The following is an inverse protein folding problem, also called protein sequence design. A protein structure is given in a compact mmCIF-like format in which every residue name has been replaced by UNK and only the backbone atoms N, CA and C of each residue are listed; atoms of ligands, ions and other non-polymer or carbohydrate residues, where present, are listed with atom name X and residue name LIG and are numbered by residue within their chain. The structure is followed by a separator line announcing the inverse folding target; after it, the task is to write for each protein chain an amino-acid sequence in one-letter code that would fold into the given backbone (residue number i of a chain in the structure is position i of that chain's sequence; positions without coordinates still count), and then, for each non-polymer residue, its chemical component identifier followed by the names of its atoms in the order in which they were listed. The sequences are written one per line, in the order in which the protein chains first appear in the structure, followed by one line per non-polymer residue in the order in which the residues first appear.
data_IF_261079939006
#
_entry.id   IF_261079939006
#
_cell.length_a   1.000
_cell.length_b   1.000
_cell.length_c   1.000
_cell.angle_alpha   90.00
_cell.angle_beta   90.00
_cell.angle_gamma   90.00
#
_symmetry.space_group_name_H-M   'P 1'
#
loop_
_entity.id
_entity.type
_entity.pdbx_description
1 polymer ?
#
# COMPACT_ATOMS: atom_id res chain seq x y z
N UNK A 1 19.28 11.13 18.36
CA UNK A 1 19.15 10.67 19.44
C UNK A 1 19.09 9.45 19.54
N UNK A 2 19.26 8.26 20.02
CA UNK A 2 19.01 7.15 20.23
C UNK A 2 17.76 6.78 20.35
N UNK A 3 17.17 5.50 20.18
CA UNK A 3 16.01 4.94 21.44
C UNK A 3 16.13 4.97 22.64
N UNK A 4 16.87 4.73 23.57
CA UNK A 4 17.14 4.58 24.75
C UNK A 4 17.30 6.26 25.71
N UNK A 5 17.45 6.96 24.67
CA UNK A 5 17.42 8.58 25.07
C UNK A 5 16.29 9.38 24.82
N UNK A 6 15.17 8.57 23.67
CA UNK A 6 13.58 8.77 24.08
C UNK A 6 12.70 7.88 24.44
N UNK A 7 13.37 7.02 25.37
CA UNK A 7 12.49 6.50 26.30
C UNK A 7 12.41 6.90 27.83
N UNK A 8 14.06 7.35 27.74
CA UNK A 8 14.26 8.52 28.82
C UNK A 8 13.50 9.75 29.01
N UNK A 9 13.45 10.57 27.98
CA UNK A 9 12.81 11.45 27.50
C UNK A 9 11.50 11.44 27.88
N UNK A 10 11.23 10.34 27.39
CA UNK A 10 9.12 9.72 27.31
C UNK A 10 9.04 9.62 28.89
N UNK A 11 9.86 8.80 29.70
CA UNK A 11 9.81 8.95 31.03
C UNK A 11 9.52 9.80 31.89
N UNK A 12 10.88 10.99 31.33
CA UNK A 12 10.45 12.03 32.23
C UNK A 12 9.87 13.14 31.50
N UNK A 13 9.17 12.87 30.86
CA UNK A 13 7.58 13.70 30.43
C UNK A 13 6.88 13.78 31.66
N UNK A 14 6.67 12.42 31.96
CA UNK A 14 6.08 11.89 32.40
C UNK A 14 6.14 12.68 34.23
N UNK A 15 7.23 12.62 34.82
CA UNK A 15 7.60 13.24 36.24
C UNK A 15 8.09 12.12 36.56
N UNK A 16 7.92 10.40 35.58
CA UNK A 16 8.42 9.32 36.64
C UNK A 16 9.44 8.80 36.86
N UNK A 17 10.09 8.15 38.05
CA UNK A 17 11.14 7.24 38.09
C UNK A 17 11.48 6.10 37.27
N UNK A 18 12.76 5.37 36.70
CA UNK A 18 12.85 4.41 36.34
C UNK A 18 11.93 2.96 36.67
N UNK A 19 12.08 2.90 38.01
CA UNK A 19 10.84 2.22 38.74
C UNK A 19 9.76 2.03 38.44
N UNK A 20 9.16 3.43 38.52
CA UNK A 20 7.86 3.88 38.63
C UNK A 20 7.01 3.40 37.14
N UNK A 21 7.64 3.95 35.98
CA UNK A 21 7.85 3.57 34.69
C UNK A 21 7.47 2.52 34.87
N UNK A 22 8.33 1.57 34.79
CA UNK A 22 8.64 0.22 35.06
C UNK A 22 7.39 -0.96 35.46
N UNK A 23 6.58 -0.34 36.82
CA UNK A 23 5.86 -0.72 36.94
C UNK A 23 4.22 -0.10 36.86
N UNK A 24 4.32 1.09 35.60
CA UNK A 24 3.18 1.21 35.45
C UNK A 24 2.65 0.44 34.03
N UNK A 25 3.94 0.30 33.56
CA UNK A 25 3.77 -1.06 32.31
C UNK A 25 3.88 -2.63 32.53
N UNK A 26 3.80 -2.76 33.39
CA UNK A 26 3.99 -4.03 33.73
C UNK A 26 5.46 -4.68 33.37
N UNK A 27 6.71 -4.14 34.05
CA UNK A 27 8.12 -4.68 33.22
C UNK A 27 8.73 -4.44 34.68
N UNK A 28 9.93 -5.46 34.81
CA UNK A 28 10.95 -5.20 35.72
C UNK A 28 11.51 -3.76 35.70
N UNK A 29 12.22 -3.36 36.82
CA UNK A 29 12.82 -2.40 36.88
C UNK A 29 14.53 -2.14 36.11
N UNK A 30 14.75 -3.46 35.89
CA UNK A 30 16.34 -3.80 35.44
C UNK A 30 15.96 -3.93 33.64
N UNK A 31 14.82 -3.91 33.22
CA UNK A 31 14.49 -4.23 32.08
C UNK A 31 14.66 -3.40 31.51
N UNK A 32 13.59 -1.62 32.11
CA UNK A 32 13.67 -0.78 31.53
C UNK A 32 14.93 0.12 31.46
N UNK A 33 16.07 -0.10 32.76
CA UNK A 33 17.56 0.73 32.62
C UNK A 33 18.24 0.11 31.44
N UNK A 34 17.78 -1.26 31.07
CA UNK A 34 18.72 -1.73 30.10
C UNK A 34 18.48 -1.15 29.01
N UNK A 35 16.74 -0.90 28.62
CA UNK A 35 15.99 -0.27 27.74
C UNK A 35 17.06 1.37 27.46
N UNK A 36 16.83 2.35 28.49
CA UNK A 36 17.40 3.75 28.70
C UNK A 36 18.55 3.84 28.27
N UNK A 37 19.29 2.62 28.47
CA UNK A 37 21.07 2.59 28.38
C UNK A 37 21.27 1.74 26.48
N UNK A 38 20.45 1.49 25.78
CA UNK A 38 20.59 1.57 24.54
C UNK A 38 21.09 -0.14 24.25
N UNK A 39 21.18 -0.82 25.43
CA UNK A 39 21.74 -2.40 25.17
C UNK A 39 20.36 -3.44 24.98
N UNK A 40 19.51 -3.03 24.69
CA UNK A 40 18.08 -3.72 24.58
C UNK A 40 16.52 -2.94 23.99
N UNK A 41 16.19 -3.81 22.62
CA UNK A 41 15.19 -2.73 22.06
C UNK A 41 13.85 -3.68 23.13
N UNK A 42 12.97 -2.39 23.33
CA UNK A 42 11.97 -2.85 23.83
C UNK A 42 10.89 -3.75 22.97
N UNK A 43 9.88 -4.98 23.23
CA UNK A 43 8.95 -5.72 22.44
C UNK A 43 7.41 -5.12 22.38
N UNK A 44 7.00 -5.62 21.25
CA UNK A 44 5.56 -5.22 21.49
C UNK A 44 5.27 -4.58 22.35
N UNK A 45 4.78 -5.43 23.64
CA UNK A 45 3.74 -5.24 24.86
C UNK A 45 4.44 -4.06 25.26
N UNK A 46 5.92 -3.88 25.95
CA UNK A 46 6.07 -2.33 25.72
C UNK A 46 6.21 -1.01 25.43
N UNK A 47 6.07 -1.40 23.96
CA UNK A 47 5.58 -0.15 22.60
C UNK A 47 4.13 -0.44 22.83
N UNK A 48 3.43 -1.25 22.87
CA UNK A 48 1.91 -0.86 23.65
C UNK A 48 1.40 -0.06 24.54
N UNK A 49 2.08 -0.11 25.51
CA UNK A 49 1.72 0.34 26.90
C UNK A 49 2.39 1.55 27.35
N UNK A 50 3.26 1.88 26.18
CA UNK A 50 3.70 3.37 26.01
C UNK A 50 2.77 3.83 24.94
N UNK A 51 2.19 3.53 24.10
CA UNK A 51 0.71 3.96 23.20
C UNK A 51 -0.33 4.06 24.21
N UNK A 52 -0.69 3.32 25.00
CA UNK A 52 -1.71 3.55 25.86
C UNK A 52 -1.59 4.27 26.54
N UNK A 53 -0.31 4.84 27.00
CA UNK A 53 0.42 6.20 27.97
C UNK A 53 -0.07 7.47 26.82
N UNK A 54 -0.01 7.20 26.00
CA UNK A 54 -0.36 8.87 25.11
C UNK A 54 1.05 9.16 23.70
N UNK A 55 1.95 7.98 24.25
CA UNK A 55 3.17 8.12 23.27
C UNK A 55 3.41 8.07 21.59
N UNK A 56 3.60 8.68 20.58
CA UNK A 56 3.89 7.72 19.78
C UNK A 56 4.77 6.85 19.71
N UNK A 57 4.55 5.98 19.48
CA UNK A 57 5.27 3.97 19.41
C UNK A 57 6.38 5.23 17.89
N UNK A 58 6.06 5.54 16.53
CA UNK A 58 6.93 5.89 15.50
C UNK A 58 7.75 6.77 16.33
N UNK A 59 7.96 8.17 16.53
CA UNK A 59 8.90 8.74 17.68
C UNK A 59 9.98 7.90 18.89
N UNK A 60 9.15 7.04 19.23
CA UNK A 60 9.76 6.24 19.73
C UNK A 60 11.46 5.55 19.25
N UNK A 61 10.44 4.99 18.26
CA UNK A 61 11.43 3.85 17.44
C UNK A 61 12.10 4.02 16.15
N UNK A 62 11.80 5.71 15.68
CA UNK A 62 12.53 6.38 14.65
C UNK A 62 13.25 7.87 14.68
N UNK A 63 12.38 8.22 16.00
CA UNK A 63 13.09 10.07 16.07
C UNK A 63 11.73 10.58 15.64
N UNK A 64 10.85 10.30 14.67
CA UNK A 64 10.46 11.27 13.39
C UNK A 64 9.00 11.31 14.45
N UNK A 65 8.42 12.43 13.79
CA UNK A 65 6.88 13.19 14.63
C UNK A 65 7.50 13.63 15.96
N UNK A 66 5.90 13.87 16.46
CA UNK A 66 5.65 14.20 17.71
C UNK A 66 5.96 13.16 18.74
N UNK A 67 5.65 13.38 19.69
CA UNK A 67 7.08 13.00 21.04
C UNK A 67 5.28 11.85 21.94
N UNK A 68 4.17 13.01 21.92
CA UNK A 68 2.78 12.91 22.09
C UNK A 68 1.58 12.69 20.70
N UNK A 69 0.68 11.79 20.99
CA UNK A 69 -0.16 12.00 19.99
C UNK A 69 -0.90 13.09 20.67
N UNK A 70 -1.29 13.23 21.91
CA UNK A 70 -2.52 14.31 22.49
C UNK A 70 -2.20 15.81 22.65
N UNK A 71 -1.40 16.64 22.30
CA UNK A 71 -0.44 17.74 22.45
C UNK A 71 -0.68 18.69 22.00
N UNK A 72 -0.79 18.19 19.98
CA UNK A 72 -1.13 19.20 19.04
C UNK A 72 -1.64 18.63 17.99
N UNK A 73 -2.45 17.49 18.31
CA UNK A 73 -2.91 16.57 16.88
C UNK A 73 -4.46 17.17 16.30
N UNK A 74 -4.41 18.53 15.85
CA UNK A 74 -5.43 18.23 14.67
C UNK A 74 -5.29 17.10 14.19
N UNK A 75 -6.05 16.20 14.26
CA UNK A 75 -6.91 15.16 13.71
C UNK A 75 -5.82 14.51 12.43
N UNK A 76 -4.60 13.67 12.79
CA UNK A 76 -4.18 13.27 11.92
C UNK A 76 -4.57 12.47 10.77
N UNK A 77 -4.50 12.66 9.55
CA UNK A 77 -5.68 12.22 8.61
C UNK A 77 -4.60 10.89 8.21
N UNK A 78 -5.39 9.76 8.01
CA UNK A 78 -4.66 8.55 7.21
C UNK A 78 -4.52 9.17 5.81
N UNK A 79 -3.79 8.21 4.90
CA UNK A 79 -3.80 8.32 3.70
C UNK A 79 -5.17 8.32 2.69
N UNK A 80 -5.42 7.15 3.29
CA UNK A 80 -7.21 6.99 2.39
C UNK A 80 -8.14 7.69 3.49
N UNK A 81 -8.24 8.51 4.16
CA UNK A 81 -8.70 9.46 4.70
C UNK A 81 -8.85 10.47 4.30
N UNK A 82 -7.76 11.06 4.00
CA UNK A 82 -6.92 12.84 3.54
C UNK A 82 -7.76 12.36 1.74
N UNK A 83 -7.40 11.44 1.02
CA UNK A 83 -7.99 10.95 -0.59
C UNK A 83 -9.26 11.01 -0.50
N UNK A 84 -9.90 10.29 0.57
CA UNK A 84 -11.35 10.11 0.67
C UNK A 84 -12.20 11.61 0.95
N UNK A 85 -12.05 12.31 1.58
CA UNK A 85 -12.34 13.86 1.91
C UNK A 85 -12.29 14.80 0.95
N UNK A 86 -10.61 14.40 0.06
CA UNK A 86 -10.99 15.34 -1.17
C UNK A 86 -11.85 14.67 -2.72
N UNK A 87 -11.90 13.32 -2.54
CA UNK A 87 -13.40 12.99 -3.70
C UNK A 87 -14.02 13.33 -3.47
N UNK A 88 -14.89 13.54 -1.94
CA UNK A 88 -16.59 14.14 -1.55
C UNK A 88 -16.26 15.10 -1.81
N UNK A 89 -15.61 16.00 -1.41
CA UNK A 89 -15.45 17.91 -1.94
C UNK A 89 -15.94 17.76 -3.21
N UNK A 90 -14.94 17.14 -4.51
CA UNK A 90 -15.26 17.35 -5.69
C UNK A 90 -16.56 16.40 -6.30
N UNK A 91 -17.04 15.73 -5.67
CA UNK A 91 -17.84 15.14 -6.56
C UNK A 91 -19.18 15.90 -5.53
N UNK A 92 -19.17 16.95 -4.64
CA UNK A 92 -19.86 17.74 -4.35
C UNK A 92 -20.38 19.32 -5.22
N UNK A 93 -18.62 19.37 -5.99
CA UNK A 93 -18.57 20.46 -7.03
C UNK A 93 -19.35 20.34 -8.16
N UNK A 94 -18.88 18.84 -9.21
CA UNK A 94 -19.24 18.30 -10.14
C UNK A 94 -20.84 18.58 -10.30
N UNK A 95 -21.73 17.70 -8.92
CA UNK A 95 -22.76 18.09 -9.18
C UNK A 95 -23.40 19.80 -9.44
N UNK A 96 -22.86 20.36 -8.95
CA UNK A 96 -22.81 21.72 -8.95
C UNK A 96 -22.70 22.10 -10.42
N UNK A 97 -22.39 21.82 -11.21
CA UNK A 97 -21.83 22.37 -12.56
C UNK A 97 -20.83 23.62 -12.83
N UNK A 98 -20.17 23.64 -11.80
CA UNK A 98 -18.90 24.59 -11.51
C UNK A 98 -17.85 24.38 -12.16
N UNK A 99 -17.39 22.91 -12.57
CA UNK A 99 -16.08 22.30 -12.97
C UNK A 99 -15.65 23.07 -14.27
N UNK A 100 -14.38 23.08 -14.31
CA UNK A 100 -13.56 23.60 -15.28
C UNK A 100 -12.02 23.12 -15.42
N UNK A 101 -12.05 21.54 -16.02
CA UNK A 101 -11.24 20.33 -15.68
C UNK A 101 -10.12 21.00 -16.61
N UNK A 102 -10.29 22.13 -18.17
CA UNK A 102 -9.35 22.30 -18.82
C UNK A 102 -8.42 23.36 -18.28
N UNK A 103 -8.45 23.48 -16.94
CA UNK A 103 -7.24 24.33 -16.39
C UNK A 103 -6.09 23.29 -15.86
N UNK A 104 -6.51 22.48 -14.99
CA UNK A 104 -5.67 21.02 -14.67
C UNK A 104 -5.13 20.31 -15.54
N UNK A 105 -5.13 20.87 -16.72
CA UNK A 105 -4.58 19.57 -17.87
C UNK A 105 -5.13 18.24 -17.57
N UNK A 106 -5.96 18.06 -16.80
CA UNK A 106 -6.92 16.53 -16.66
C UNK A 106 -7.99 16.59 -17.24
N UNK A 107 -8.27 15.64 -18.11
CA UNK A 107 -9.51 15.54 -18.64
C UNK A 107 -10.57 14.99 -17.48
N UNK A 108 -11.81 15.17 -18.09
CA UNK A 108 -12.83 14.68 -17.33
C UNK A 108 -13.32 13.51 -16.96
N UNK A 109 -12.43 12.79 -18.19
CA UNK A 109 -12.70 11.01 -17.62
C UNK A 109 -11.70 10.74 -16.14
N UNK A 110 -10.21 11.53 -16.47
CA UNK A 110 -9.45 11.31 -15.41
C UNK A 110 -10.35 11.75 -14.24
N UNK A 111 -11.12 12.91 -13.88
CA UNK A 111 -11.21 13.50 -12.81
C UNK A 111 -12.20 12.39 -12.29
N UNK A 112 -13.32 11.79 -12.56
CA UNK A 112 -14.44 10.80 -12.64
C UNK A 112 -13.68 9.29 -12.36
N UNK A 113 -12.64 9.19 -12.51
CA UNK A 113 -11.96 7.92 -12.59
C UNK A 113 -11.51 7.66 -11.40
N UNK A 114 -10.66 9.07 -10.63
CA UNK A 114 -10.01 9.22 -9.69
C UNK A 114 -11.28 9.41 -8.21
N UNK A 115 -12.05 10.18 -8.89
CA UNK A 115 -13.54 10.69 -8.01
C UNK A 115 -14.61 9.68 -7.58
N UNK A 116 -14.83 8.72 -8.69
CA UNK A 116 -15.88 7.58 -8.69
C UNK A 116 -15.08 6.21 -8.37
N UNK A 117 -14.33 5.98 -9.15
CA UNK A 117 -13.38 4.72 -9.22
C UNK A 117 -12.26 4.12 -8.71
N UNK A 118 -11.18 5.51 -8.25
CA UNK A 118 -10.02 5.16 -7.88
C UNK A 118 -8.93 4.53 -8.69
N UNK A 119 -9.71 4.62 -9.81
CA UNK A 119 -8.69 3.94 -11.22
C UNK A 119 -7.23 4.75 -11.69
N UNK A 120 -7.62 6.12 -11.56
CA UNK A 120 -7.06 7.08 -11.87
C UNK A 120 -6.36 7.76 -10.63
N UNK A 121 -4.75 7.98 -9.88
CA UNK A 121 -4.34 8.79 -9.15
C UNK A 121 -3.77 10.35 -10.02
N UNK A 122 -3.91 11.21 -9.74
CA UNK A 122 -3.60 12.18 -9.92
C UNK A 122 -1.76 12.50 -9.43
N UNK A 123 -1.20 13.36 -9.83
CA UNK A 123 0.03 13.44 -9.60
C UNK A 123 -0.11 14.56 -8.02
N UNK A 124 1.17 14.96 -7.73
CA UNK A 124 1.12 15.99 -6.42
C UNK A 124 0.90 17.36 -7.15
N UNK A 125 1.09 17.63 -8.02
CA UNK A 125 0.94 19.09 -8.61
C UNK A 125 -0.60 19.12 -9.02
N UNK A 126 -1.37 18.13 -9.78
CA UNK A 126 -2.78 17.96 -9.92
C UNK A 126 -3.45 17.70 -8.93
N UNK A 127 -3.20 17.17 -7.79
CA UNK A 127 -3.64 16.81 -5.97
C UNK A 127 -3.75 18.73 -5.42
N UNK A 128 -2.49 19.38 -5.50
CA UNK A 128 -2.33 20.52 -4.99
C UNK A 128 -3.94 21.50 -5.51
N UNK A 129 -3.31 21.22 -7.09
CA UNK A 129 -4.47 22.71 -7.53
C UNK A 129 -6.17 21.71 -7.40
N UNK A 130 -6.22 20.56 -7.33
CA UNK A 130 -7.58 20.19 -6.70
C UNK A 130 -7.91 20.54 -5.33
N UNK A 131 -7.13 20.55 -4.77
CA UNK A 131 -7.37 20.98 -3.41
C UNK A 131 -7.88 22.75 -3.24
N UNK A 132 -7.05 23.72 -3.96
CA UNK A 132 -7.38 24.96 -4.39
C UNK A 132 -8.35 25.30 -5.12
N UNK A 133 -8.74 24.81 -6.01
CA UNK A 133 -10.10 24.72 -7.15
C UNK A 133 -11.64 24.11 -5.60
N UNK A 134 -11.23 23.21 -4.71
CA UNK A 134 -12.68 22.88 -4.36
C UNK A 134 -12.44 23.49 -2.69
N UNK A 135 -11.59 24.67 -2.50
CA UNK A 135 -11.62 25.23 -1.16
C UNK A 135 -11.48 24.79 -0.22
N UNK A 136 -10.59 23.52 -0.04
CA UNK A 136 -9.87 22.67 0.83
C UNK A 136 -8.81 23.17 1.79
N UNK A 137 -8.60 24.09 1.73
CA UNK A 137 -8.03 25.24 2.85
C UNK A 137 -9.10 25.68 4.35
N UNK A 138 -10.02 25.90 3.45
CA UNK A 138 -11.36 26.39 4.41
C UNK A 138 -12.10 25.50 5.03
N UNK A 139 -12.23 24.13 4.08
CA UNK A 139 -12.67 23.06 4.57
C UNK A 139 -11.69 22.50 5.71
N UNK A 140 -10.69 22.64 5.72
CA UNK A 140 -9.55 21.79 6.98
C UNK A 140 -9.64 22.82 7.76
N UNK A 141 -10.14 24.42 7.57
CA UNK A 141 -9.70 25.46 8.85
C UNK A 141 -11.23 25.15 9.70
N UNK A 142 -12.51 25.16 9.27
CA UNK A 142 -13.46 24.69 9.65
C UNK A 142 -13.71 22.86 10.73
N UNK A 143 -12.65 22.32 9.92
CA UNK A 143 -12.90 20.88 10.63
C UNK A 143 -11.62 20.85 11.87
N UNK A 144 -11.08 21.81 11.85
CA UNK A 144 -9.64 21.42 12.68
C UNK A 144 -8.62 20.66 12.19
N UNK A 145 -8.55 20.66 10.83
CA UNK A 145 -7.57 19.99 10.05
C UNK A 145 -6.36 20.88 9.87
N UNK A 146 -5.24 20.40 9.55
CA UNK A 146 -3.69 21.18 9.00
C UNK A 146 -3.64 21.37 7.68
N UNK A 147 -3.94 22.24 6.78
CA UNK A 147 -3.85 22.00 5.53
C UNK A 147 -2.58 21.80 5.15
N UNK A 148 -1.85 21.83 5.90
CA UNK A 148 0.02 21.59 5.08
C UNK A 148 0.01 20.30 5.56
N UNK A 149 -0.28 19.74 6.56
CA UNK A 149 -0.15 17.89 6.80
C UNK A 149 -1.49 17.58 6.14
N UNK A 150 -2.62 18.16 5.40
CA UNK A 150 -3.60 17.49 4.36
C UNK A 150 -2.55 17.30 3.13
N UNK A 151 -2.36 18.42 2.87
CA UNK A 151 -1.80 18.32 1.36
C UNK A 151 -0.31 17.26 1.34
N UNK A 152 0.41 17.42 2.20
CA UNK A 152 1.35 16.24 2.45
C UNK A 152 0.93 15.37 2.67
N UNK A 153 -0.45 14.78 3.32
CA UNK A 153 -0.69 13.36 3.68
C UNK A 153 -1.30 12.68 1.97
N UNK A 154 -1.73 13.87 1.14
CA UNK A 154 -2.44 13.34 -0.06
C UNK A 154 -1.37 13.19 -1.07
N UNK A 155 -0.23 14.04 -0.80
CA UNK A 155 0.77 14.41 -2.19
C UNK A 155 1.72 13.38 -1.62
N UNK A 156 2.01 12.83 -0.17
CA UNK A 156 2.36 11.94 0.49
C UNK A 156 4.00 11.69 -0.52
N UNK A 157 5.25 12.40 -0.86
CA UNK A 157 6.37 12.39 -1.20
C UNK A 157 6.83 10.56 -1.24
N UNK A 158 6.53 9.76 -0.18
CA UNK A 158 6.61 8.09 -0.11
C UNK A 158 6.12 7.63 -1.41
N UNK A 159 5.17 7.59 -1.46
CA UNK A 159 4.59 7.24 -2.84
C UNK A 159 4.51 7.93 -3.86
N UNK A 160 5.01 9.33 -4.33
CA UNK A 160 4.87 10.28 -5.83
C UNK A 160 6.29 9.35 -6.18
N UNK A 161 7.49 8.50 -5.83
CA UNK A 161 8.39 8.12 -7.00
C UNK A 161 7.86 7.82 -7.75
N UNK A 162 8.28 7.72 -8.77
CA UNK A 162 8.01 7.10 -10.35
C UNK A 162 8.17 5.40 -9.70
N UNK A 163 7.52 4.36 -10.04
CA UNK A 163 7.25 2.76 -10.38
C UNK A 163 8.89 2.38 -10.04
N UNK A 164 9.46 3.18 -10.43
CA UNK A 164 11.40 2.73 -11.13
C UNK A 164 11.85 2.42 -9.85
N UNK A 165 11.44 3.46 -8.72
CA UNK A 165 12.16 3.85 -7.74
C UNK A 165 12.09 3.10 -6.24
N UNK A 166 10.79 2.40 -6.49
CA UNK A 166 10.55 1.41 -5.59
C UNK A 166 10.87 0.37 -4.98
N UNK A 167 11.70 0.23 -4.19
CA UNK A 167 12.17 -1.41 -3.53
C UNK A 167 11.21 -2.53 -3.66
N UNK A 168 11.04 -3.30 -4.17
CA UNK A 168 10.37 -4.46 -4.24
C UNK A 168 9.68 -4.90 -2.58
N UNK A 169 8.42 -4.60 -2.95
CA UNK A 169 7.79 -5.03 -1.17
C UNK A 169 8.57 -6.68 -0.88
N UNK A 170 9.06 -6.54 0.44
CA UNK A 170 9.26 -7.36 1.83
C UNK A 170 8.78 -8.31 1.45
N UNK A 171 7.53 -8.90 0.58
CA UNK A 171 7.13 -10.53 0.62
C UNK A 171 6.72 -10.91 -0.95
N UNK A 172 7.87 -10.21 -1.43
CA UNK A 172 7.93 -11.15 -2.61
C UNK A 172 8.31 -12.21 -3.01
N UNK A 173 7.69 -13.35 -3.47
CA UNK A 173 8.33 -14.86 -3.50
C UNK A 173 8.66 -14.55 -4.25
N UNK A 174 10.22 -14.37 -4.31
CA UNK A 174 11.87 -13.91 -5.77
C UNK A 174 11.44 -15.52 -6.66
N UNK A 175 11.31 -16.66 -5.88
CA UNK A 175 11.59 -17.87 -6.40
C UNK A 175 10.56 -18.03 -7.53
N UNK A 176 9.40 -17.54 -6.85
CA UNK A 176 8.12 -17.63 -8.07
C UNK A 176 8.26 -16.88 -9.04
N UNK A 177 8.70 -15.60 -9.25
CA UNK A 177 9.25 -14.62 -9.71
C UNK A 177 10.31 -14.97 -10.93
N UNK A 178 10.96 -15.43 -10.46
CA UNK A 178 12.21 -16.00 -11.24
C UNK A 178 11.96 -17.18 -12.13
N UNK A 179 11.29 -17.91 -11.68
CA UNK A 179 10.27 -19.28 -12.27
C UNK A 179 9.20 -19.00 -13.02
N UNK A 180 8.31 -18.14 -13.01
CA UNK A 180 7.53 -17.66 -13.97
C UNK A 180 7.73 -16.75 -14.97
N UNK A 181 9.38 -15.54 -14.33
CA UNK A 181 9.63 -15.02 -16.08
C UNK A 181 10.41 -16.33 -16.67
N UNK A 182 11.27 -17.37 -16.47
CA UNK A 182 12.09 -18.41 -17.06
C UNK A 182 10.63 -19.32 -17.98
N UNK A 183 10.04 -19.29 -16.99
CA UNK A 183 8.52 -20.30 -18.28
C UNK A 183 7.89 -19.35 -19.47
N UNK A 184 7.77 -18.05 -18.94
CA UNK A 184 7.37 -17.21 -19.67
C UNK A 184 8.05 -17.20 -21.36
N UNK A 185 9.22 -17.01 -20.98
CA UNK A 185 10.88 -16.99 -21.46
C UNK A 185 10.80 -18.07 -22.61
N UNK A 186 10.90 -19.12 -21.69
CA UNK A 186 10.77 -20.91 -22.54
C UNK A 186 9.35 -20.43 -23.52
N UNK A 187 8.53 -20.07 -23.42
CA UNK A 187 6.86 -20.58 -23.99
C UNK A 187 7.30 -19.14 -25.31
N UNK A 188 7.96 -17.87 -24.91
CA UNK A 188 7.89 -16.62 -26.10
C UNK A 188 8.65 -17.13 -26.90
N UNK A 189 9.81 -17.75 -26.74
CA UNK A 189 10.74 -18.28 -28.00
C UNK A 189 9.72 -19.38 -29.14
N UNK A 190 8.78 -19.99 -28.73
CA UNK A 190 7.89 -20.95 -29.58
C UNK A 190 6.59 -19.74 -30.47
N UNK A 191 6.53 -18.55 -29.29
CA UNK A 191 4.72 -18.00 -29.78
C UNK A 191 4.66 -16.80 -30.11
N UNK A 192 6.26 -15.76 -29.75
CA UNK A 192 6.34 -14.01 -30.21
C UNK A 192 5.42 -13.63 -29.52
N UNK A 193 5.07 -13.65 -27.83
CA UNK A 193 4.06 -12.96 -27.72
C UNK A 193 4.94 -11.57 -26.96
N UNK A 194 3.45 -10.50 -27.42
CA UNK A 194 3.99 -9.55 -27.26
C UNK A 194 4.17 -8.74 -25.93
N UNK A 195 5.01 -7.65 -25.97
CA UNK A 195 5.77 -7.23 -23.93
C UNK A 195 4.40 -6.93 -23.07
N UNK A 196 3.19 -6.20 -23.69
CA UNK A 196 1.93 -6.45 -23.36
C UNK A 196 1.37 -7.71 -22.73
N UNK A 197 1.31 -8.41 -23.54
CA UNK A 197 1.03 -9.95 -23.66
C UNK A 197 1.51 -10.98 -22.11
N UNK A 198 3.16 -10.68 -22.12
CA UNK A 198 4.41 -11.01 -21.25
C UNK A 198 3.94 -10.68 -19.90
N UNK A 199 4.07 -9.10 -19.80
CA UNK A 199 3.17 -8.67 -18.49
C UNK A 199 2.14 -9.07 -18.03
N UNK A 200 0.97 -8.84 -18.75
CA UNK A 200 -0.17 -9.60 -18.31
C UNK A 200 -0.38 -11.37 -18.40
N UNK A 201 0.58 -12.11 -18.44
CA UNK A 201 0.87 -13.41 -18.18
C UNK A 201 1.66 -13.43 -16.69
N UNK A 202 2.61 -12.54 -16.56
CA UNK A 202 3.61 -12.65 -15.38
C UNK A 202 2.66 -11.95 -14.21
N UNK A 203 1.53 -10.91 -14.28
CA UNK A 203 1.14 -10.83 -13.19
C UNK A 203 0.30 -12.05 -12.77
N UNK A 204 -0.80 -12.17 -13.63
CA UNK A 204 -1.62 -12.96 -13.43
C UNK A 204 -1.12 -14.64 -12.72
N UNK A 205 0.18 -14.88 -13.58
CA UNK A 205 0.39 -16.36 -12.97
C UNK A 205 1.30 -16.04 -11.72
N UNK A 206 2.09 -14.64 -11.55
CA UNK A 206 2.48 -14.39 -10.14
C UNK A 206 1.21 -14.60 -9.15
N UNK A 207 0.03 -13.84 -9.15
CA UNK A 207 -0.75 -13.16 -8.58
C UNK A 207 -1.04 -14.77 -8.05
N UNK A 208 -1.44 -15.65 -9.17
CA UNK A 208 -2.23 -16.77 -8.77
C UNK A 208 -1.40 -17.99 -8.00
N UNK A 209 -0.57 -17.98 -8.42
CA UNK A 209 0.44 -19.18 -7.73
C UNK A 209 1.54 -18.71 -6.23
N UNK A 210 1.06 -17.13 -5.92
CA UNK A 210 1.56 -16.29 -4.90
C UNK A 210 1.16 -17.59 -3.69
N UNK A 211 1.95 -17.78 -2.51
CA UNK A 211 1.13 -18.47 -1.39
C UNK A 211 0.88 -19.81 -1.64
N UNK A 212 0.94 -20.96 -2.95
CA UNK A 212 0.38 -21.75 -3.20
C UNK A 212 1.88 -22.69 -3.54
N UNK A 213 1.97 -24.33 -3.46
CA UNK A 213 3.09 -25.03 -3.74
C UNK A 213 2.61 -25.10 -5.31
N UNK A 214 4.06 -24.51 -6.03
CA UNK A 214 4.22 -24.69 -7.28
C UNK A 214 5.28 -25.48 -8.37
N UNK A 215 5.27 -26.14 -8.91
CA UNK A 215 6.38 -26.32 -9.52
C UNK A 215 6.41 -26.17 -11.14
N UNK A 216 7.35 -26.10 -11.88
CA UNK A 216 7.96 -25.63 -13.09
C UNK A 216 7.36 -26.35 -13.94
N UNK A 217 6.89 -27.37 -14.23
CA UNK A 217 6.36 -28.35 -14.90
C UNK A 217 4.04 -27.56 -14.22
N UNK A 218 3.85 -27.24 -13.69
CA UNK A 218 2.48 -26.70 -13.56
C UNK A 218 2.21 -25.65 -13.78
N UNK A 219 3.44 -24.89 -13.32
CA UNK A 219 3.65 -23.22 -14.27
C UNK A 219 3.61 -23.19 -15.35
N UNK A 220 4.37 -23.98 -16.45
CA UNK A 220 4.77 -24.21 -17.76
C UNK A 220 3.18 -24.49 -18.20
N UNK A 221 1.96 -25.87 -17.66
CA UNK A 221 1.26 -26.06 -18.42
C UNK A 221 0.02 -24.86 -17.65
N UNK A 222 -0.01 -24.30 -16.76
CA UNK A 222 -0.75 -22.74 -16.53
C UNK A 222 -0.58 -21.98 -17.33
N UNK A 223 0.51 -21.50 -18.20
CA UNK A 223 1.03 -20.37 -19.01
C UNK A 223 0.88 -20.88 -19.81
N UNK A 224 0.46 -22.01 -20.57
CA UNK A 224 0.19 -22.64 -21.48
C UNK A 224 -1.29 -22.34 -21.82
N UNK A 225 -1.96 -22.69 -21.12
CA UNK A 225 -3.34 -22.10 -20.87
C UNK A 225 -3.85 -20.78 -20.48
N UNK A 226 -2.94 -20.53 -20.15
CA UNK A 226 -3.56 -18.76 -20.33
C UNK A 226 -3.32 -18.32 -21.81
N UNK A 227 -2.44 -18.85 -22.48
CA UNK A 227 -1.77 -18.26 -23.43
C UNK A 227 -3.09 -18.93 -24.72
N UNK A 228 -3.61 -19.46 -24.47
CA UNK A 228 -4.65 -19.90 -25.11
C UNK A 228 -5.95 -18.91 -25.61
N UNK A 229 -6.46 -18.83 -24.28
CA UNK A 229 -7.36 -17.88 -23.99
C UNK A 229 -6.92 -16.51 -24.23
N UNK A 230 -5.20 -16.03 -24.52
CA UNK A 230 -5.17 -14.98 -25.44
C UNK A 230 -4.92 -14.97 -26.42
N UNK A 231 -4.66 -15.66 -26.93
CA UNK A 231 -4.60 -16.59 -28.51
C UNK A 231 -6.09 -16.19 -29.18
N UNK A 232 -7.29 -16.03 -28.13
CA UNK A 232 -8.42 -16.51 -28.65
C UNK A 232 -9.26 -14.96 -28.15
N UNK A 233 -7.85 -14.25 -28.08
CA UNK A 233 -8.03 -12.80 -27.73
C UNK A 233 -8.84 -12.13 -26.65
N UNK A 234 -8.58 -12.89 -25.54
CA UNK A 234 -9.32 -12.71 -24.21
C UNK A 234 -8.75 -11.96 -23.41
N UNK A 235 -8.93 -10.74 -23.02
CA UNK A 235 -8.42 -9.24 -22.20
C UNK A 235 -8.29 -9.43 -21.02
N UNK A 236 -7.53 -10.61 -20.30
CA UNK A 236 -8.10 -10.69 -18.78
C UNK A 236 -8.62 -9.45 -17.87
N UNK A 237 -7.69 -8.25 -18.23
CA UNK A 237 -7.91 -7.19 -17.46
C UNK A 237 -9.04 -6.34 -17.76
N UNK A 238 -9.92 -7.06 -18.55
CA UNK A 238 -11.20 -6.46 -19.42
C UNK A 238 -12.17 -7.56 -18.89
N UNK A 239 -12.46 -8.04 -17.91
CA UNK A 239 -12.96 -9.02 -17.57
C UNK A 239 -13.74 -8.74 -16.11
N UNK A 240 -15.04 -8.59 -16.27
CA UNK A 240 -15.60 -8.55 -14.43
C UNK A 240 -14.77 -10.03 -14.00
N UNK A 241 -14.84 -9.87 -12.38
CA UNK A 241 -14.38 -10.98 -11.43
C UNK A 241 -15.19 -11.83 -11.75
N UNK A 242 -16.37 -11.96 -12.14
CA UNK A 242 -17.21 -13.10 -12.26
C UNK A 242 -17.07 -13.99 -13.65
N UNK A 243 -16.42 -13.20 -14.29
CA UNK A 243 -16.14 -14.21 -15.91
C UNK A 243 -14.30 -14.48 -15.29
N UNK A 244 -13.59 -13.60 -15.05
CA UNK A 244 -12.18 -13.88 -14.59
C UNK A 244 -12.45 -15.93 -13.51
N UNK A 245 -13.48 -15.41 -12.59
CA UNK A 245 -13.28 -16.84 -11.56
C UNK A 245 -13.54 -17.69 -12.52
N UNK A 246 -14.64 -17.62 -13.81
CA UNK A 246 -15.42 -18.77 -14.64
C UNK A 246 -13.94 -19.29 -15.43
N UNK A 247 -13.41 -18.74 -16.24
CA UNK A 247 -11.84 -18.86 -17.09
C UNK A 247 -10.80 -19.26 -16.15
N UNK A 248 -11.00 -18.97 -14.89
CA UNK A 248 -10.07 -19.09 -14.23
C UNK A 248 -10.04 -20.80 -13.84
N UNK A 249 -11.58 -20.86 -13.02
CA UNK A 249 -12.07 -22.71 -13.16
C UNK A 249 -11.62 -23.34 -14.14
N UNK A 250 -12.08 -22.99 -15.28
CA UNK A 250 -11.38 -23.82 -16.34
C UNK A 250 -9.84 -24.40 -16.98
N UNK A 251 -9.30 -22.76 -16.48
CA UNK A 251 -8.34 -23.39 -16.81
C UNK A 251 -6.68 -24.03 -15.80
N UNK A 252 -7.82 -23.57 -14.37
CA UNK A 252 -7.19 -25.31 -13.15
C UNK A 252 -8.01 -26.46 -13.65
N UNK A 253 -8.78 -26.32 -14.02
CA UNK A 253 -9.22 -27.88 -14.71
C UNK A 253 -8.69 -28.05 -16.22
N UNK A 254 -7.90 -27.39 -16.81
CA UNK A 254 -6.87 -27.85 -17.93
C UNK A 254 -5.87 -28.10 -17.36
N UNK A 255 -5.15 -27.48 -16.45
CA UNK A 255 -3.89 -27.68 -15.99
C UNK A 255 -3.88 -29.53 -15.11
N UNK A 256 -5.26 -29.38 -14.55
CA UNK A 256 -4.93 -31.20 -13.92
C UNK A 256 -5.58 -32.10 -14.39
N UNK A 257 -6.37 -31.89 -16.03
CA UNK A 257 -6.62 -32.44 -16.73
C UNK A 257 -4.98 -33.44 -17.32
N UNK A 258 -4.41 -32.37 -17.54
CA UNK A 258 -2.83 -32.39 -18.55
C UNK A 258 -1.89 -32.97 -17.27
N UNK A 259 -2.01 -33.03 -16.08
CA UNK A 259 -1.75 -34.41 -15.02
C UNK A 259 -1.61 -35.80 -15.07
N UNK A 260 -2.93 -35.95 -15.56
CA UNK A 260 -3.27 -37.60 -15.47
C UNK A 260 -2.83 -38.50 -16.76
N UNK A 261 -2.48 -37.62 -17.95
CA UNK A 261 -1.76 -38.34 -19.34
C UNK A 261 -0.12 -38.06 -19.15
N UNK A 262 0.54 -37.81 -17.96
CA UNK A 262 1.67 -38.50 -17.73
C UNK A 262 1.76 -39.78 -17.23
N UNK A 263 1.37 -40.32 -16.35
CA UNK A 263 0.81 -41.26 -15.75
C UNK A 263 0.24 -42.54 -16.64
N UNK A 264 0.60 -42.73 -17.33
CA UNK A 264 0.69 -43.86 -18.69
C UNK A 264 1.92 -44.47 -19.26
#
# INVERSE_FOLDING_TARGET
MNLGERLKTARESLGLSQKAIAESIDTNPQTWRIYEAGKSVPGGNVLEALARMGFNVNWLLTGEGPMRLSEGEKKRLLFEEAHDILRDKIKGSLAHGGWRASTLALTMDQIRAYVFHKEYMPTAEELIELCRLNHMDDYCQHRNIDFEDFINTITNQEFGRPLDSRKPAQDLDDVLLALVYEVIEEIDNNRILSFQQKAELFSLVYQMNRGSKYTKERLKRFIEAVCIFLEQGVDFNKLSDQKLSNIIIEIAQHVVRGGDDEKK
#
